data_IF_898935513924
#
_entry.id   IF_898935513924
#
_cell.length_a   1.000
_cell.length_b   1.000
_cell.length_c   1.000
_cell.angle_alpha   90.00
_cell.angle_beta   90.00
_cell.angle_gamma   90.00
#
_symmetry.space_group_name_H-M   'P 1'
#
loop_
_entity.id
_entity.type
_entity.pdbx_description
1 polymer ?
#
# COMPACT_ATOMS: atom_id res chain seq x y z
N UNK A 1 -21.85 -23.33 23.93
CA UNK A 1 -21.88 -22.86 22.82
C UNK A 1 -23.69 -22.01 22.71
N UNK A 2 -24.54 -22.38 23.27
CA UNK A 2 -25.81 -21.92 22.96
C UNK A 2 -25.92 -21.03 23.42
N UNK A 3 -25.15 -19.78 24.44
CA UNK A 3 -25.15 -18.78 24.77
C UNK A 3 -24.58 -17.67 23.57
N UNK A 4 -24.01 -18.55 22.55
CA UNK A 4 -22.94 -17.45 21.62
C UNK A 4 -24.07 -17.28 20.71
N UNK A 5 -24.81 -17.80 20.28
CA UNK A 5 -26.13 -17.81 18.73
C UNK A 5 -25.46 -18.27 17.44
N UNK A 6 -24.51 -19.17 17.61
CA UNK A 6 -23.94 -19.54 16.31
C UNK A 6 -24.40 -21.06 16.48
N UNK A 7 -24.59 -21.19 14.76
CA UNK A 7 -24.71 -22.70 14.23
C UNK A 7 -23.58 -23.55 14.46
N UNK A 8 -24.26 -25.14 14.51
CA UNK A 8 -23.29 -25.58 14.40
C UNK A 8 -22.50 -25.63 13.02
N UNK A 9 -22.46 -25.55 12.29
CA UNK A 9 -21.65 -25.18 11.26
C UNK A 9 -20.78 -24.12 11.17
N UNK A 10 -20.81 -23.02 11.65
CA UNK A 10 -20.10 -21.72 12.34
C UNK A 10 -19.70 -22.25 13.02
N UNK A 11 -19.77 -23.24 14.00
CA UNK A 11 -18.90 -23.20 15.32
C UNK A 11 -17.57 -24.18 14.82
N UNK A 12 -17.97 -25.56 14.01
CA UNK A 12 -17.25 -25.95 12.81
C UNK A 12 -16.08 -25.07 12.25
N UNK A 13 -16.75 -24.30 11.63
CA UNK A 13 -15.50 -22.97 10.55
C UNK A 13 -14.78 -22.67 12.12
N UNK A 14 -15.12 -22.07 13.16
CA UNK A 14 -15.00 -21.68 14.15
C UNK A 14 -13.23 -22.31 15.21
N UNK A 15 -13.90 -23.64 15.16
CA UNK A 15 -12.51 -24.44 15.62
C UNK A 15 -11.74 -25.06 14.60
N UNK A 16 -11.80 -24.96 13.34
CA UNK A 16 -10.96 -24.73 12.46
C UNK A 16 -9.93 -23.58 12.50
N UNK A 17 -10.64 -22.84 12.02
CA UNK A 17 -9.81 -21.58 11.94
C UNK A 17 -9.04 -21.02 13.37
N UNK A 18 -9.61 -21.43 14.62
CA UNK A 18 -8.88 -21.67 15.79
C UNK A 18 -6.81 -22.43 15.81
N UNK A 19 -7.75 -23.78 15.35
CA UNK A 19 -6.71 -24.43 15.46
C UNK A 19 -5.83 -24.29 14.25
N UNK A 20 -5.98 -23.67 13.30
CA UNK A 20 -5.15 -23.27 11.66
C UNK A 20 -4.36 -21.64 12.43
N UNK A 21 -4.73 -21.20 13.13
CA UNK A 21 -4.59 -20.12 13.63
C UNK A 21 -3.12 -20.09 14.64
N UNK A 22 -3.89 -21.58 15.69
CA UNK A 22 -2.76 -21.73 17.01
C UNK A 22 -1.38 -22.47 16.19
N UNK A 23 -1.84 -23.20 15.29
CA UNK A 23 -0.64 -24.14 14.53
C UNK A 23 0.32 -23.38 13.75
N UNK A 24 -0.37 -22.22 13.10
CA UNK A 24 1.03 -21.32 12.55
C UNK A 24 1.42 -20.79 13.72
N UNK A 25 1.01 -19.77 14.63
CA UNK A 25 1.31 -19.05 15.65
C UNK A 25 2.44 -19.42 16.66
N UNK A 26 1.98 -20.59 17.27
CA UNK A 26 2.15 -21.38 18.72
C UNK A 26 3.10 -22.69 17.93
N UNK A 27 2.83 -23.21 17.16
CA UNK A 27 3.04 -24.93 16.58
C UNK A 27 2.26 -25.94 17.87
N UNK A 28 0.86 -24.88 18.39
CA UNK A 28 0.18 -25.68 19.45
C UNK A 28 -1.14 -25.98 18.91
N UNK A 29 -1.36 -26.84 19.87
CA UNK A 29 -3.34 -26.64 19.75
C UNK A 29 -4.17 -25.63 20.57
N UNK A 30 -4.82 -24.70 20.14
CA UNK A 30 -5.37 -24.02 20.97
C UNK A 30 -6.35 -24.50 21.94
N UNK A 31 -6.56 -24.53 23.46
CA UNK A 31 -7.45 -24.85 24.76
C UNK A 31 -8.95 -23.96 24.15
N UNK A 32 -9.74 -24.80 24.85
CA UNK A 32 -11.05 -24.80 24.92
C UNK A 32 -11.36 -23.39 25.26
N UNK A 33 -10.90 -22.33 25.87
CA UNK A 33 -11.24 -21.10 26.30
C UNK A 33 -10.43 -20.32 24.99
N UNK A 34 -9.22 -20.78 24.94
CA UNK A 34 -9.33 -19.82 23.47
C UNK A 34 -10.22 -19.79 22.63
N UNK A 35 -10.58 -20.87 21.85
CA UNK A 35 -11.92 -21.24 21.12
C UNK A 35 -13.31 -20.22 21.66
N UNK A 36 -13.67 -20.93 22.92
CA UNK A 36 -14.71 -19.56 23.30
C UNK A 36 -14.47 -18.55 23.25
N UNK A 37 -13.66 -17.78 23.72
CA UNK A 37 -13.03 -16.49 23.44
C UNK A 37 -13.31 -15.77 22.13
N UNK A 38 -12.93 -16.61 21.11
CA UNK A 38 -13.08 -16.44 19.48
C UNK A 38 -14.53 -16.06 19.55
N UNK A 39 -14.76 -17.57 19.73
CA UNK A 39 -16.80 -17.24 19.60
C UNK A 39 -17.18 -15.92 20.02
N UNK A 40 -17.01 -15.67 20.91
CA UNK A 40 -17.92 -14.80 21.54
C UNK A 40 -17.50 -12.79 20.74
N UNK A 41 -16.11 -13.02 19.97
CA UNK A 41 -15.34 -12.16 19.01
C UNK A 41 -16.35 -12.46 18.33
N UNK A 42 -16.61 -13.45 17.47
CA UNK A 42 -17.38 -14.00 16.25
C UNK A 42 -19.33 -13.40 16.11
N UNK A 43 -20.03 -13.38 17.36
CA UNK A 43 -20.25 -13.45 17.54
C UNK A 43 -21.09 -12.16 17.49
N UNK A 44 -20.24 -11.50 18.61
CA UNK A 44 -20.14 -9.82 18.28
C UNK A 44 -19.78 -9.22 17.19
N UNK A 45 -19.07 -10.18 16.17
CA UNK A 45 -19.10 -8.90 14.77
C UNK A 45 -19.98 -10.01 13.87
N UNK A 46 -21.01 -10.62 14.46
CA UNK A 46 -22.44 -11.03 13.45
C UNK A 46 -21.54 -12.00 12.46
N UNK A 47 -20.89 -13.02 12.79
CA UNK A 47 -20.25 -14.02 11.98
C UNK A 47 -21.09 -15.31 12.35
N UNK A 48 -22.48 -15.01 11.92
CA UNK A 48 -23.81 -16.17 12.69
C UNK A 48 -23.76 -17.05 11.92
N UNK A 49 -23.40 -16.64 10.53
CA UNK A 49 -23.83 -17.97 9.18
C UNK A 49 -22.67 -18.25 8.54
N UNK A 50 -22.26 -19.40 7.70
CA UNK A 50 -21.50 -19.75 7.02
C UNK A 50 -20.75 -19.45 5.75
N UNK A 51 -21.56 -18.59 5.57
CA UNK A 51 -21.23 -17.59 4.42
C UNK A 51 -20.52 -16.13 4.86
N UNK A 52 -20.61 -15.51 5.81
CA UNK A 52 -20.15 -14.23 6.51
C UNK A 52 -18.90 -15.61 7.34
N UNK A 53 -18.75 -16.42 8.25
CA UNK A 53 -17.67 -17.07 8.84
C UNK A 53 -16.99 -17.35 7.61
N UNK A 54 -16.59 -17.99 6.49
CA UNK A 54 -16.11 -18.42 5.24
C UNK A 54 -15.20 -16.96 5.20
N UNK A 55 -16.49 -15.99 4.44
CA UNK A 55 -15.61 -14.89 4.30
C UNK A 55 -14.78 -14.17 4.85
N UNK A 56 -14.66 -13.78 6.08
CA UNK A 56 -13.84 -13.79 7.33
C UNK A 56 -12.35 -14.81 7.43
N UNK A 57 -12.47 -15.84 7.59
CA UNK A 57 -11.65 -16.82 7.27
C UNK A 57 -11.01 -16.73 6.07
N UNK A 58 -11.32 -16.22 5.09
CA UNK A 58 -11.08 -16.34 3.46
C UNK A 58 -10.08 -14.68 3.61
N UNK A 59 -10.55 -13.92 4.73
CA UNK A 59 -9.86 -12.51 4.46
C UNK A 59 -8.77 -12.73 4.75
N UNK A 60 -8.91 -13.23 6.48
CA UNK A 60 -7.70 -13.57 7.51
C UNK A 60 -6.43 -14.11 6.57
N UNK A 61 -6.26 -15.75 5.44
CA UNK A 61 -5.70 -16.48 5.08
C UNK A 61 -4.98 -15.16 3.93
N UNK A 62 -5.94 -14.31 3.18
CA UNK A 62 -5.60 -13.65 2.16
C UNK A 62 -4.36 -12.14 2.98
N UNK A 63 -4.63 -11.76 4.23
CA UNK A 63 -3.93 -11.24 5.08
C UNK A 63 -2.42 -11.71 5.13
N UNK A 64 -2.57 -13.01 5.87
CA UNK A 64 -0.92 -14.00 6.18
C UNK A 64 -0.30 -14.28 4.90
N UNK A 65 -0.95 -14.51 3.72
CA UNK A 65 -0.05 -14.65 2.91
C UNK A 65 0.45 -13.34 2.23
N UNK A 66 -0.28 -12.29 1.88
CA UNK A 66 0.06 -10.60 2.07
C UNK A 66 0.83 -9.64 2.68
N UNK A 67 0.96 -9.91 3.87
CA UNK A 67 1.83 -9.78 4.92
C UNK A 67 3.25 -9.68 4.49
N UNK A 68 3.71 -10.90 4.77
CA UNK A 68 5.17 -11.00 4.19
C UNK A 68 5.65 -10.92 2.98
N UNK A 69 4.87 -11.17 2.12
CA UNK A 69 5.07 -10.92 0.58
C UNK A 69 5.64 -9.40 0.32
N UNK A 70 4.33 -8.22 1.06
CA UNK A 70 4.60 -6.61 0.92
C UNK A 70 5.97 -6.44 2.07
N UNK A 71 6.03 -7.13 2.85
CA UNK A 71 7.32 -6.67 3.91
C UNK A 71 8.30 -6.96 2.96
N UNK A 72 8.48 -8.12 2.06
CA UNK A 72 9.42 -7.90 1.13
C UNK A 72 9.84 -7.15 0.06
N UNK A 73 8.83 -6.87 -0.13
CA UNK A 73 8.83 -5.95 -1.67
C UNK A 73 9.35 -4.35 -1.12
N UNK A 74 9.02 -4.29 0.10
CA UNK A 74 9.12 -2.89 0.68
C UNK A 74 10.70 -2.70 1.28
N UNK A 75 11.06 -4.00 1.57
CA UNK A 75 12.47 -4.45 2.11
C UNK A 75 12.83 -4.18 3.45
N UNK A 76 11.41 -4.47 4.56
CA UNK A 76 11.40 -4.28 5.89
C UNK A 76 12.14 -4.92 6.54
N UNK A 77 12.45 -6.22 5.75
CA UNK A 77 13.18 -7.28 6.51
C UNK A 77 11.80 -8.13 7.31
N UNK A 78 12.37 -9.40 7.87
CA UNK A 78 12.32 -10.08 8.67
C UNK A 78 10.82 -9.56 10.06
N UNK A 79 10.76 -8.40 10.07
CA UNK A 79 10.23 -7.97 11.79
C UNK A 79 8.97 -7.96 11.52
N UNK A 80 8.40 -8.23 12.64
CA UNK A 80 6.44 -7.83 12.55
C UNK A 80 6.42 -6.76 12.06
N UNK A 81 5.40 -6.69 11.77
CA UNK A 81 4.85 -4.93 11.13
C UNK A 81 4.19 -4.37 12.43
N UNK A 82 4.25 -3.26 12.50
CA UNK A 82 3.40 -2.68 13.18
C UNK A 82 1.44 -2.60 12.42
N UNK A 83 0.99 -2.37 13.60
CA UNK A 83 -0.68 -2.43 13.71
C UNK A 83 -1.27 -1.17 12.23
N UNK A 84 -0.42 0.05 12.30
CA UNK A 84 -0.58 0.94 11.18
C UNK A 84 0.03 0.62 9.57
N UNK A 85 1.06 -0.11 9.96
CA UNK A 85 1.97 -0.76 8.41
C UNK A 85 0.93 -1.80 8.07
N UNK A 86 0.57 -2.34 8.66
CA UNK A 86 -0.82 -3.76 8.37
C UNK A 86 -1.76 -3.57 7.40
N UNK A 87 -2.08 -2.43 8.46
CA UNK A 87 -3.59 -1.78 7.87
C UNK A 87 -3.31 -0.79 6.25
N UNK A 88 -1.98 -0.36 5.98
CA UNK A 88 -1.42 0.05 4.80
C UNK A 88 -1.40 -1.07 3.61
N UNK A 89 -0.54 -2.16 4.45
CA UNK A 89 -0.62 -3.35 3.60
C UNK A 89 -1.25 -3.67 2.77
N UNK A 90 -2.60 -4.38 3.74
CA UNK A 90 -4.07 -5.13 3.52
C UNK A 90 -4.66 -4.33 2.07
N UNK A 91 -4.71 -2.56 2.84
CA UNK A 91 -5.29 -1.90 1.91
C UNK A 91 -5.12 -1.68 0.56
N UNK A 92 -3.77 -1.21 0.47
CA UNK A 92 -3.16 -1.62 -0.68
C UNK A 92 -3.50 -3.16 -1.36
N UNK A 93 -3.12 -4.26 -1.06
CA UNK A 93 -3.77 -5.64 -1.73
C UNK A 93 -5.02 -5.43 -2.27
N UNK A 94 -6.18 -4.97 -1.03
CA UNK A 94 -7.55 -5.01 -1.26
C UNK A 94 -7.36 -3.98 -2.70
N UNK A 95 -7.08 -3.25 -2.95
CA UNK A 95 -7.18 -2.41 -4.30
C UNK A 95 -6.91 -3.17 -5.19
N UNK A 96 -5.92 -4.22 -5.42
CA UNK A 96 -5.67 -5.36 -6.53
C UNK A 96 -4.64 -4.63 -7.37
N UNK A 97 -3.79 -3.91 -6.89
CA UNK A 97 -2.33 -3.70 -7.59
C UNK A 97 -1.37 -5.08 -7.73
N UNK A 98 -0.95 -4.96 -8.65
CA UNK A 98 0.24 -5.71 -9.28
C UNK A 98 1.50 -5.16 -8.42
N UNK A 99 2.49 -6.18 -7.87
CA UNK A 99 3.24 -5.99 -7.43
C UNK A 99 4.27 -5.06 -7.80
N UNK A 100 4.50 -5.44 -8.68
CA UNK A 100 5.43 -4.40 -9.59
C UNK A 100 4.67 -2.95 -9.90
N UNK A 101 3.56 -2.72 -9.26
CA UNK A 101 2.93 -1.35 -9.48
C UNK A 101 3.19 -1.02 -7.99
N UNK A 102 3.36 -1.67 -7.23
CA UNK A 102 3.29 -1.72 -5.48
C UNK A 102 4.72 -0.87 -5.41
N UNK A 103 6.20 -1.61 -5.70
CA UNK A 103 7.20 -1.55 -6.15
C UNK A 103 7.74 0.18 -6.95
N UNK A 104 7.43 0.46 -7.75
CA UNK A 104 7.20 1.61 -8.46
C UNK A 104 6.79 2.95 -7.58
N UNK A 105 5.31 2.94 -7.13
CA UNK A 105 4.99 3.49 -5.55
C UNK A 105 6.79 3.92 -4.67
N UNK A 106 6.62 2.79 -4.10
CA UNK A 106 7.87 2.54 -3.22
C UNK A 106 9.08 3.61 -3.71
N UNK A 107 9.19 2.92 -5.12
CA UNK A 107 10.47 3.59 -5.43
C UNK A 107 10.45 5.29 -5.83
N UNK A 108 9.19 5.97 -6.13
CA UNK A 108 8.71 7.12 -6.11
C UNK A 108 8.47 8.29 -4.72
N UNK A 109 8.16 6.70 -3.58
CA UNK A 109 8.68 7.59 -2.42
C UNK A 109 9.64 7.59 -1.93
N UNK A 110 10.40 6.56 -2.12
CA UNK A 110 12.12 6.79 -1.81
C UNK A 110 12.92 8.32 -2.55
N UNK A 111 12.71 8.23 -3.80
CA UNK A 111 13.20 9.06 -4.29
C UNK A 111 12.95 10.39 -4.03
N UNK A 112 11.53 10.43 -3.64
CA UNK A 112 10.73 11.88 -2.95
C UNK A 112 11.13 12.25 -1.65
N UNK A 113 11.03 11.58 -0.84
CA UNK A 113 11.10 11.63 0.67
C UNK A 113 12.76 11.22 1.56
N UNK A 114 13.35 9.66 0.74
CA UNK A 114 14.70 9.86 1.03
C UNK A 114 14.03 8.88 1.86
N UNK A 115 13.11 8.44 2.64
CA UNK A 115 12.52 7.14 2.82
C UNK A 115 11.50 6.92 2.92
N UNK A 116 10.79 5.46 3.37
CA UNK A 116 8.94 5.29 3.49
C UNK A 116 8.46 6.19 4.47
N UNK A 117 7.65 6.72 3.66
CA UNK A 117 6.85 7.69 3.99
C UNK A 117 5.36 6.95 4.03
N UNK A 118 5.02 6.19 4.69
CA UNK A 118 3.68 5.58 4.32
C UNK A 118 2.28 6.34 4.14
N UNK A 119 2.25 7.45 4.48
CA UNK A 119 1.26 8.64 3.68
C UNK A 119 1.14 8.91 2.54
N UNK A 120 2.57 9.16 2.34
CA UNK A 120 3.27 9.72 1.05
C UNK A 120 2.47 8.93 0.42
N UNK A 121 3.02 7.26 0.30
CA UNK A 121 3.15 6.03 -0.42
C UNK A 121 1.84 5.66 -1.28
N UNK A 122 0.73 5.74 0.22
CA UNK A 122 -0.59 5.96 0.29
C UNK A 122 -1.13 6.67 -0.50
N UNK A 123 -0.89 8.03 -0.66
CA UNK A 123 -1.61 8.95 -1.30
C UNK A 123 -1.51 8.59 -3.13
N UNK A 124 -0.06 8.21 -3.26
CA UNK A 124 0.22 8.19 -4.54
C UNK A 124 -0.68 6.47 -4.99
N UNK A 125 -0.63 5.54 -4.25
CA UNK A 125 -1.43 4.32 -4.90
C UNK A 125 -3.17 5.21 -4.83
N UNK A 126 -3.87 5.53 -3.71
CA UNK A 126 -4.97 6.29 -4.09
C UNK A 126 -4.89 6.70 -5.25
N UNK A 127 -4.70 7.64 -6.03
CA UNK A 127 -4.81 7.96 -6.47
C UNK A 127 -4.86 7.40 -8.15
N UNK A 128 -3.56 6.31 -7.45
CA UNK A 128 -3.97 5.66 -9.03
C UNK A 128 -4.84 4.53 -8.92
N UNK A 129 -5.66 4.16 -7.81
CA UNK A 129 -6.58 2.97 -7.87
C UNK A 129 -7.81 3.94 -8.24
N UNK A 130 -8.27 5.31 -8.09
CA UNK A 130 -9.13 6.24 -8.54
C UNK A 130 -9.00 6.15 -9.69
N UNK A 131 -7.84 6.29 -10.76
CA UNK A 131 -7.84 5.77 -11.85
C UNK A 131 -7.69 5.24 -12.68
N UNK A 132 -8.07 4.37 -12.16
CA UNK A 132 -8.11 2.31 -12.13
C UNK A 132 -6.20 2.37 -12.91
N UNK A 133 -5.50 2.74 -12.81
CA UNK A 133 -3.97 2.00 -13.11
C UNK A 133 -3.11 1.31 -11.92
N UNK A 134 -3.26 0.04 -12.10
CA UNK A 134 -3.18 -1.07 -11.04
C UNK A 134 -2.14 -1.90 -11.63
N UNK A 135 -1.95 -1.47 -12.99
CA UNK A 135 -0.64 -2.31 -13.34
C UNK A 135 0.63 -0.95 -13.67
N UNK A 136 1.79 -1.38 -13.51
CA UNK A 136 3.00 -0.47 -14.42
C UNK A 136 2.91 -0.26 -15.54
N UNK A 137 2.17 -0.77 -16.63
CA UNK A 137 2.09 -0.32 -18.06
C UNK A 137 0.83 0.54 -17.73
N UNK A 138 0.09 0.48 -17.34
CA UNK A 138 -1.42 1.61 -17.17
C UNK A 138 -0.51 2.59 -16.53
N UNK A 139 0.03 2.67 -14.85
CA UNK A 139 0.70 4.09 -14.40
C UNK A 139 1.28 4.40 -15.19
N UNK A 140 2.54 4.31 -15.66
CA UNK A 140 3.20 4.69 -17.24
C UNK A 140 2.57 4.90 -18.50
N UNK A 141 1.62 5.10 -18.76
CA UNK A 141 0.65 5.57 -19.79
C UNK A 141 -0.34 6.59 -18.89
N UNK A 142 -0.51 6.35 -17.65
CA UNK A 142 -1.63 7.34 -17.51
C UNK A 142 -1.38 8.38 -15.65
N UNK A 143 -0.47 7.96 -15.47
CA UNK A 143 0.25 8.38 -14.25
C UNK A 143 1.39 9.69 -14.92
N UNK A 144 1.31 10.08 -16.33
CA UNK A 144 1.55 11.55 -16.57
C UNK A 144 1.64 12.36 -15.96
N UNK A 145 2.95 13.30 -15.28
CA UNK A 145 2.12 13.99 -15.06
C UNK A 145 1.71 14.98 -15.51
N UNK A 146 -0.07 15.45 -15.60
CA UNK A 146 -0.87 16.43 -16.16
C UNK A 146 0.81 17.57 -16.35
N UNK A 147 1.33 17.78 -17.86
CA UNK A 147 1.92 18.79 -17.31
C UNK A 147 1.61 19.61 -17.04
N UNK A 148 2.04 20.02 -15.52
CA UNK A 148 2.04 21.21 -14.74
C UNK A 148 2.29 21.80 -15.78
N UNK A 149 1.25 23.11 -16.24
CA UNK A 149 1.71 24.40 -16.44
C UNK A 149 3.13 24.54 -16.39
N UNK A 150 3.93 24.10 -16.52
CA UNK A 150 5.56 24.83 -16.79
C UNK A 150 4.95 25.84 -17.68
N UNK A 151 5.18 26.93 -16.57
CA UNK A 151 4.96 28.28 -16.70
C UNK A 151 5.47 28.25 -18.81
N UNK A 152 5.12 28.69 -19.23
CA UNK A 152 5.99 28.78 -21.01
C UNK A 152 6.81 29.66 -20.67
N UNK A 153 6.98 30.46 -19.49
CA UNK A 153 7.95 31.01 -18.82
C UNK A 153 9.51 31.21 -18.34
N UNK A 154 9.48 29.72 -18.05
CA UNK A 154 11.14 29.28 -17.53
C UNK A 154 11.90 28.92 -18.43
N UNK A 155 11.63 29.15 -19.48
CA UNK A 155 12.20 28.30 -20.58
C UNK A 155 12.43 29.60 -21.70
N UNK A 156 11.41 30.46 -21.87
CA UNK A 156 11.28 31.79 -22.03
C UNK A 156 12.31 32.75 -21.33
N UNK A 157 12.47 32.86 -19.97
CA UNK A 157 12.41 33.58 -19.25
C UNK A 157 14.22 32.97 -18.88
N UNK A 158 14.46 31.60 -19.14
CA UNK A 158 16.03 31.15 -19.68
C UNK A 158 16.88 31.88 -20.72
N UNK A 159 15.78 32.00 -22.06
CA UNK A 159 16.21 32.41 -23.16
C UNK A 159 16.53 33.55 -22.93
N UNK A 160 15.64 34.83 -22.61
CA UNK A 160 16.13 35.70 -22.54
C UNK A 160 17.27 36.51 -21.76
N UNK A 161 17.28 35.60 -20.45
CA UNK A 161 18.71 35.58 -19.84
C UNK A 161 19.94 35.02 -20.10
N UNK A 162 19.74 34.33 -21.17
CA UNK A 162 20.94 34.39 -22.23
C UNK A 162 21.16 35.25 -23.21
N UNK A 163 20.14 35.82 -23.57
CA UNK A 163 20.62 36.62 -24.92
C UNK A 163 21.18 38.12 -24.06
N UNK A 164 20.45 38.42 -22.93
CA UNK A 164 21.07 39.41 -22.13
C UNK A 164 22.28 39.26 -21.88
N UNK A 165 22.78 38.10 -21.91
CA UNK A 165 24.56 37.58 -21.12
C UNK A 165 25.51 37.74 -22.42
N UNK A 166 24.76 37.18 -23.43
CA UNK A 166 25.29 37.56 -24.46
C UNK A 166 25.51 38.78 -25.24
N UNK A 167 24.78 39.39 -25.08
CA UNK A 167 24.59 41.09 -25.48
C UNK A 167 25.85 41.88 -24.72
N UNK A 168 25.63 41.71 -23.22
CA UNK A 168 26.57 41.96 -22.45
C UNK A 168 27.89 41.39 -22.49
N UNK A 169 28.36 40.23 -22.88
CA UNK A 169 29.30 39.85 -23.60
C UNK A 169 30.49 40.41 -24.30
N UNK A 170 29.02 40.90 -25.48
CA UNK A 170 29.88 41.12 -27.15
C UNK A 170 29.88 43.03 -26.71
N UNK A 171 29.29 43.77 -26.05
CA UNK A 171 29.63 44.95 -25.30
C UNK A 171 31.11 45.03 -24.56
N UNK A 172 31.11 44.41 -23.74
CA UNK A 172 32.61 44.18 -22.85
C UNK A 172 33.72 43.61 -23.99
N UNK A 173 33.53 42.67 -24.97
CA UNK A 173 34.25 42.76 -25.98
C UNK A 173 34.75 44.22 -27.02
N UNK A 174 33.74 44.86 -27.26
CA UNK A 174 33.96 46.06 -27.85
C UNK A 174 34.69 47.06 -27.18
N UNK A 175 34.43 47.17 -25.82
CA UNK A 175 35.47 48.09 -25.00
C UNK A 175 36.46 48.07 -24.98
N UNK A 176 36.84 46.52 -25.19
CA UNK A 176 38.13 46.41 -25.21
C UNK A 176 39.46 46.46 -26.40
N UNK A 177 38.78 46.56 -27.14
CA UNK A 177 38.90 47.43 -28.65
C UNK A 177 39.39 48.67 -29.05
N UNK A 178 39.24 49.32 -28.20
CA UNK A 178 39.47 50.66 -27.93
C UNK A 178 40.53 50.93 -26.92
#
# INVERSE_FOLDING_TARGET
YEHAGLSADVIFLLVGYCIERASERFGTLPTMRQIEQEGYAWARMELLDQERASAYIKKYHRQQETLPKMMALLGLGDRKPSASEERYMVAWSDMGFEDAAIELAYDKTMLKCKELKWPYMNRILTAWHEKRLHTVKAVQEGDRPKAANAPADEDAARREDVERMEKYLQQLRQQRHL
#
